data_IF_814823057638
#
_entry.id   IF_814823057638
#
_cell.length_a   1.000
_cell.length_b   1.000
_cell.length_c   1.000
_cell.angle_alpha   90.00
_cell.angle_beta   90.00
_cell.angle_gamma   90.00
#
_symmetry.space_group_name_H-M   'P 1'
#
loop_
_entity.id
_entity.type
_entity.pdbx_description
1 polymer ?
#
# COMPACT_ATOMS: atom_id res chain seq x y z
N UNK A 1 -39.84 -17.75 24.80
CA UNK A 1 -38.07 -17.51 25.71
C UNK A 1 -37.38 -18.11 24.92
N UNK A 2 -36.54 -17.11 24.20
CA UNK A 2 -35.25 -17.70 24.32
C UNK A 2 -34.36 -18.09 25.27
N UNK A 3 -34.37 -19.22 25.57
CA UNK A 3 -33.17 -19.20 26.98
C UNK A 3 -32.07 -19.04 27.03
N UNK A 4 -30.90 -18.47 28.31
CA UNK A 4 -30.09 -17.88 28.44
C UNK A 4 -29.19 -18.45 27.46
N UNK A 5 -29.13 -19.73 27.51
CA UNK A 5 -27.55 -20.31 26.70
C UNK A 5 -27.99 -20.10 25.28
N UNK A 6 -28.83 -19.66 24.71
CA UNK A 6 -28.90 -19.02 23.52
C UNK A 6 -28.66 -17.90 23.14
N UNK A 7 -28.84 -16.73 23.95
CA UNK A 7 -28.43 -15.52 23.93
C UNK A 7 -26.83 -15.83 24.60
N UNK A 8 -26.36 -16.30 25.11
CA UNK A 8 -24.56 -16.63 25.15
C UNK A 8 -24.33 -16.64 23.92
N UNK A 9 -24.75 -18.11 23.26
CA UNK A 9 -24.39 -18.63 22.19
C UNK A 9 -24.35 -17.54 20.63
N UNK A 10 -25.39 -17.03 20.56
CA UNK A 10 -25.54 -15.91 19.71
C UNK A 10 -24.30 -14.40 20.10
N UNK A 11 -23.94 -14.03 21.30
CA UNK A 11 -22.96 -13.01 21.73
C UNK A 11 -21.76 -13.51 21.25
N UNK A 12 -21.49 -15.19 21.36
CA UNK A 12 -20.18 -15.21 20.91
C UNK A 12 -19.81 -15.61 19.70
N UNK A 13 -21.28 -15.64 18.68
CA UNK A 13 -21.06 -15.77 17.39
C UNK A 13 -20.88 -14.29 16.96
N UNK A 14 -21.58 -13.44 17.80
CA UNK A 14 -20.77 -12.05 17.73
C UNK A 14 -19.77 -11.49 17.68
N UNK A 15 -19.37 -11.94 18.77
CA UNK A 15 -17.53 -11.53 19.08
C UNK A 15 -16.69 -12.08 18.52
N UNK A 16 -17.24 -13.30 18.02
CA UNK A 16 -16.31 -14.47 17.25
C UNK A 16 -16.13 -13.54 15.02
N UNK A 17 -16.92 -13.11 15.10
CA UNK A 17 -17.59 -12.73 13.62
C UNK A 17 -16.54 -11.01 13.73
N UNK A 18 -16.64 -10.23 14.99
CA UNK A 18 -16.05 -9.14 14.80
C UNK A 18 -14.44 -9.68 15.07
N UNK A 19 -13.90 -10.55 15.96
CA UNK A 19 -12.69 -10.65 16.40
C UNK A 19 -11.88 -11.00 14.81
N UNK A 20 -12.91 -11.94 14.00
CA UNK A 20 -12.55 -12.53 12.92
C UNK A 20 -11.92 -11.50 11.54
N UNK A 21 -12.90 -10.40 11.22
CA UNK A 21 -13.65 -8.90 10.37
C UNK A 21 -12.38 -8.48 11.05
N UNK A 22 -11.52 -8.03 12.44
CA UNK A 22 -10.71 -7.09 12.91
C UNK A 22 -9.04 -7.87 12.29
N UNK A 23 -8.90 -8.69 12.51
CA UNK A 23 -8.03 -9.71 12.10
C UNK A 23 -7.73 -9.50 10.84
N UNK A 24 -8.65 -9.61 9.89
CA UNK A 24 -8.49 -9.31 7.99
C UNK A 24 -8.01 -8.18 7.96
N UNK A 25 -8.77 -7.07 8.55
CA UNK A 25 -8.71 -5.51 8.72
C UNK A 25 -6.94 -4.90 8.85
N UNK A 26 -6.78 -5.88 9.97
CA UNK A 26 -5.23 -5.86 10.84
C UNK A 26 -4.42 -6.27 9.57
N UNK A 27 -4.37 -7.30 9.02
CA UNK A 27 -3.60 -7.72 8.01
C UNK A 27 -3.59 -7.21 7.12
N UNK A 28 -4.51 -6.51 6.54
CA UNK A 28 -4.54 -5.69 5.14
C UNK A 28 -3.66 -3.99 5.64
N UNK A 29 -3.94 -3.81 6.38
CA UNK A 29 -3.38 -2.86 7.24
C UNK A 29 -1.90 -2.73 7.00
N UNK A 30 -1.34 -3.78 7.66
CA UNK A 30 -0.06 -4.07 7.49
C UNK A 30 0.58 -4.54 6.44
N UNK A 31 -0.31 -4.72 4.91
CA UNK A 31 0.22 -5.13 3.72
C UNK A 31 -0.15 -3.99 2.92
N UNK A 32 -0.87 -2.70 3.40
CA UNK A 32 -0.68 -1.41 3.48
C UNK A 32 0.59 -0.76 3.59
N UNK A 33 1.07 -1.33 4.59
CA UNK A 33 1.96 -0.42 5.36
C UNK A 33 3.27 -0.57 4.42
N UNK A 34 3.21 -2.05 4.40
CA UNK A 34 4.98 -2.58 3.57
C UNK A 34 4.59 -2.08 2.28
N UNK A 35 3.74 -1.87 1.50
CA UNK A 35 3.65 -1.30 0.21
C UNK A 35 4.08 -0.07 -0.20
N UNK A 36 3.32 0.70 1.22
CA UNK A 36 3.76 2.07 1.43
C UNK A 36 5.19 2.36 1.37
N UNK A 37 6.04 1.64 2.32
CA UNK A 37 7.16 1.88 2.62
C UNK A 37 7.82 1.67 1.22
N UNK A 38 7.39 0.61 0.56
CA UNK A 38 8.26 0.11 -0.56
C UNK A 38 8.60 1.16 -1.85
N UNK A 39 7.01 2.00 -1.42
CA UNK A 39 6.58 2.41 -2.82
C UNK A 39 7.60 3.80 -2.71
N UNK A 40 7.66 4.32 -1.14
CA UNK A 40 8.39 5.64 -0.51
C UNK A 40 10.12 5.57 -0.75
N UNK A 41 10.35 3.88 -0.39
CA UNK A 41 12.21 3.79 -0.57
C UNK A 41 12.19 3.92 -2.04
N UNK A 42 11.27 3.20 -3.06
CA UNK A 42 11.87 3.80 -4.48
C UNK A 42 11.61 5.14 -5.27
N UNK A 43 11.07 5.90 -4.60
CA UNK A 43 10.48 7.32 -4.85
C UNK A 43 11.48 8.25 -4.11
N UNK A 44 12.06 7.73 -2.75
CA UNK A 44 13.15 8.59 -2.28
C UNK A 44 14.84 8.44 -3.32
N UNK A 45 14.71 7.01 -3.57
CA UNK A 45 16.07 6.67 -4.78
C UNK A 45 16.24 7.61 -5.65
N UNK A 46 15.14 7.45 -6.81
CA UNK A 46 15.59 8.63 -7.78
C UNK A 46 14.82 10.36 -7.33
N UNK A 47 14.45 10.33 -6.44
CA UNK A 47 14.52 11.90 -5.69
C UNK A 47 16.12 12.23 -5.48
N UNK A 48 16.96 11.43 -4.86
CA UNK A 48 18.01 11.47 -4.45
C UNK A 48 19.06 11.23 -5.53
N UNK A 49 18.92 10.38 -6.46
CA UNK A 49 19.41 10.57 -7.70
C UNK A 49 19.03 11.74 -8.89
N UNK A 50 18.19 12.45 -8.74
CA UNK A 50 18.04 13.79 -9.47
C UNK A 50 18.63 14.59 -8.44
N UNK A 51 18.90 14.94 -6.92
CA UNK A 51 19.47 15.69 -6.90
C UNK A 51 21.14 15.98 -6.35
N UNK A 52 21.67 14.42 -6.44
CA UNK A 52 23.26 14.37 -6.85
C UNK A 52 23.43 14.89 -7.95
N UNK A 53 23.09 15.06 -8.94
CA UNK A 53 23.37 15.71 -10.35
C UNK A 53 23.51 17.01 -10.51
N UNK A 54 24.79 17.00 -9.89
CA UNK A 54 25.43 19.08 -9.64
C UNK A 54 25.18 18.90 -10.73
N UNK A 55 25.60 20.61 -11.38
CA UNK A 55 25.16 21.38 -11.73
C UNK A 55 25.84 21.76 -13.12
N UNK A 56 25.63 21.09 -14.35
CA UNK A 56 26.18 20.54 -15.90
C UNK A 56 27.08 22.09 -15.72
N UNK A 57 28.61 21.13 -16.03
CA UNK A 57 28.82 22.06 -17.20
C UNK A 57 28.23 21.62 -17.93
N UNK A 58 28.24 22.69 -19.08
CA UNK A 58 27.28 23.00 -20.58
C UNK A 58 28.27 22.53 -21.55
N UNK A 59 28.42 20.97 -21.22
CA UNK A 59 29.13 20.47 -22.50
C UNK A 59 28.27 19.36 -23.01
N UNK A 60 28.20 18.89 -24.71
CA UNK A 60 26.86 18.12 -25.19
C UNK A 60 27.22 16.64 -24.99
N UNK A 61 28.76 16.40 -24.71
CA UNK A 61 28.78 14.99 -24.52
C UNK A 61 28.07 14.44 -23.05
N UNK A 62 28.12 15.95 -22.00
CA UNK A 62 27.43 15.54 -20.45
C UNK A 62 26.27 15.54 -21.05
N UNK A 63 25.72 16.61 -21.48
CA UNK A 63 24.16 16.52 -21.56
C UNK A 63 23.40 14.73 -22.31
N UNK A 64 24.09 14.78 -23.35
CA UNK A 64 23.92 13.09 -23.88
C UNK A 64 24.16 12.22 -22.64
N UNK A 65 24.74 12.49 -22.23
CA UNK A 65 25.01 11.10 -21.10
C UNK A 65 24.05 11.32 -19.99
N UNK A 66 23.68 12.29 -19.53
CA UNK A 66 22.48 12.69 -19.07
C UNK A 66 21.60 12.15 -19.42
N UNK A 67 20.75 12.61 -20.58
CA UNK A 67 19.47 12.11 -21.34
C UNK A 67 19.40 10.58 -21.37
N UNK A 68 20.68 9.67 -21.36
CA UNK A 68 20.68 8.46 -21.45
C UNK A 68 20.50 7.70 -19.99
N UNK A 69 20.88 8.41 -18.93
CA UNK A 69 20.78 8.24 -17.77
C UNK A 69 19.25 8.18 -17.15
N UNK A 70 18.34 9.46 -18.09
CA UNK A 70 17.44 9.66 -17.23
C UNK A 70 16.08 8.56 -18.24
N UNK A 71 16.66 8.13 -19.31
CA UNK A 71 15.82 7.29 -20.10
C UNK A 71 15.77 5.80 -19.31
N UNK A 72 17.15 5.70 -19.26
CA UNK A 72 17.08 4.37 -17.79
C UNK A 72 16.60 4.64 -16.78
N UNK A 73 16.77 5.79 -16.03
CA UNK A 73 15.72 5.58 -14.91
C UNK A 73 13.97 5.41 -15.25
N UNK A 74 13.52 5.91 -16.17
CA UNK A 74 12.33 6.05 -16.70
C UNK A 74 11.74 4.73 -16.89
N UNK A 75 12.90 3.95 -17.79
CA UNK A 75 12.82 2.40 -17.86
C UNK A 75 12.05 1.75 -16.66
N UNK A 76 13.85 1.62 -15.74
CA UNK A 76 13.32 1.01 -14.58
C UNK A 76 11.97 1.95 -13.55
N UNK A 77 11.65 2.51 -13.21
CA UNK A 77 10.70 3.26 -12.75
C UNK A 77 9.27 2.20 -13.36
N UNK A 78 9.01 2.32 -14.84
CA UNK A 78 8.09 2.02 -15.74
C UNK A 78 7.74 0.58 -15.38
N UNK A 79 9.07 -0.51 -15.18
CA UNK A 79 9.44 -1.69 -14.52
C UNK A 79 8.84 -2.09 -13.34
N UNK A 80 8.93 -0.87 -12.44
CA UNK A 80 8.22 -0.94 -10.87
C UNK A 80 7.02 -0.73 -10.68
N UNK A 81 6.04 -0.22 -11.37
CA UNK A 81 5.07 -0.05 -12.04
C UNK A 81 4.06 -0.81 -11.27
N UNK A 82 4.52 -2.19 -11.27
CA UNK A 82 3.43 -2.90 -10.17
C UNK A 82 3.49 -2.75 -8.57
N UNK A 83 4.80 -2.16 -8.17
CA UNK A 83 4.56 -2.16 -6.68
C UNK A 83 3.62 -0.77 -6.23
N UNK A 84 3.72 -0.08 -7.49
CA UNK A 84 1.88 0.98 -7.29
C UNK A 84 0.52 0.31 -7.39
N UNK A 85 0.51 -0.52 -8.79
CA UNK A 85 -0.78 -1.21 -8.55
C UNK A 85 -1.49 -2.08 -7.50
N UNK A 86 0.24 -3.03 -6.94
CA UNK A 86 -0.26 -4.03 -5.54
C UNK A 86 -0.51 -2.72 -4.41
N UNK A 87 0.01 -1.44 -4.34
CA UNK A 87 -0.64 -1.29 -3.52
C UNK A 87 -2.06 -0.44 -3.41
N UNK A 88 -2.68 0.22 -4.47
CA UNK A 88 -3.88 0.36 -4.86
C UNK A 88 -4.88 -0.64 -4.81
N UNK A 89 -4.35 -1.84 -5.10
CA UNK A 89 -5.20 -2.99 -4.68
C UNK A 89 -5.25 -3.65 -3.34
N UNK A 90 -4.11 -3.21 -2.79
CA UNK A 90 -4.29 -3.93 -0.92
C UNK A 90 -5.34 -2.79 -0.65
N UNK A 91 -5.45 -1.35 -1.00
CA UNK A 91 -5.86 -0.17 -0.51
C UNK A 91 -7.43 0.01 -0.87
N UNK A 92 -7.61 -0.46 -1.75
CA UNK A 92 -9.34 -1.34 -2.26
C UNK A 92 -9.63 -2.37 -1.57
N UNK A 93 -8.63 -3.34 -1.08
CA UNK A 93 -9.11 -4.52 -0.12
C UNK A 93 -9.33 -3.98 1.31
N UNK A 94 -8.39 -3.06 1.76
CA UNK A 94 -8.15 -2.25 3.29
C UNK A 94 -10.10 -1.81 3.35
N UNK A 95 -10.23 -0.87 2.27
CA UNK A 95 -11.70 -0.23 2.65
C UNK A 95 -12.27 -1.03 1.86
N UNK A 96 -12.56 -2.40 1.24
CA UNK A 96 -13.99 -3.21 1.16
C UNK A 96 -13.66 -3.87 2.62
N UNK A 97 -13.26 -4.06 3.45
CA UNK A 97 -12.81 -4.64 4.51
C UNK A 97 -13.66 -3.84 6.12
N UNK A 98 -13.08 -2.60 5.71
CA UNK A 98 -13.81 -1.73 6.78
C UNK A 98 -14.95 -1.48 6.51
N UNK A 99 -15.42 -0.92 5.34
CA UNK A 99 -16.70 -0.96 4.93
C UNK A 99 -17.97 -2.20 5.25
N UNK A 100 -17.71 -3.33 5.45
CA UNK A 100 -17.78 -4.41 5.55
C UNK A 100 -17.91 -4.76 6.68
N UNK A 101 -16.83 -4.28 7.79
CA UNK A 101 -17.10 -4.31 9.27
C UNK A 101 -18.12 -2.98 9.72
N UNK A 102 -18.27 -1.97 9.08
CA UNK A 102 -18.89 -0.87 9.53
C UNK A 102 -20.80 -1.14 9.00
N UNK A 103 -20.68 -2.15 8.24
CA UNK A 103 -22.38 -2.23 7.88
C UNK A 103 -22.49 -3.08 9.03
N UNK A 104 -21.67 -4.28 9.15
CA UNK A 104 -21.88 -5.53 10.07
C UNK A 104 -22.13 -4.95 11.50
N UNK A 105 -21.33 -4.27 11.81
CA UNK A 105 -21.22 -3.76 13.04
C UNK A 105 -21.38 -2.75 13.93
N UNK A 106 -21.43 -2.04 12.18
CA UNK A 106 -21.65 0.36 12.98
C UNK A 106 -20.51 0.54 13.10
N UNK A 107 -19.77 0.13 13.30
CA UNK A 107 -18.18 1.21 13.93
C UNK A 107 -17.62 1.64 12.27
#
# INVERSE_FOLDING_TARGET
>A
MRSEPNLVIQNMNQVYSMSSIYIEKLKTVNLVLKNTQGAEALVKQYETKLCEEDPLTADKSNIENLMGTLKQWRSEVDEKREVFHSLEDELQKAKAISDQMFKTHKE
#
